data_IF_873045704434
#
_entry.id   IF_873045704434
#
_cell.length_a   1.000
_cell.length_b   1.000
_cell.length_c   1.000
_cell.angle_alpha   90.00
_cell.angle_beta   90.00
_cell.angle_gamma   90.00
#
_symmetry.space_group_name_H-M   'P 1'
#
loop_
_entity.id
_entity.type
_entity.pdbx_description
1 polymer ?
#
# COMPACT_ATOMS: atom_id res chain seq x y z
N UNK A 1 -7.67 7.62 17.12
CA UNK A 1 -7.93 7.56 15.78
C UNK A 1 -6.07 7.46 15.21
N UNK A 2 -5.26 8.43 14.98
CA UNK A 2 -4.09 8.70 14.47
C UNK A 2 -3.08 7.19 14.77
N UNK A 3 -3.08 7.04 15.99
CA UNK A 3 -2.08 6.12 16.45
C UNK A 3 -2.42 4.14 16.37
N UNK A 4 -4.23 4.41 16.16
CA UNK A 4 -4.40 2.89 15.94
C UNK A 4 -5.26 2.79 14.95
N UNK A 5 -4.78 3.72 14.02
CA UNK A 5 -5.62 3.54 12.67
C UNK A 5 -6.82 3.10 12.21
N UNK A 6 -7.72 3.87 13.45
CA UNK A 6 -9.23 3.49 13.45
C UNK A 6 -9.67 4.36 11.90
N UNK A 7 -10.71 3.49 11.70
CA UNK A 7 -11.49 4.18 10.26
C UNK A 7 -12.01 5.26 10.26
N UNK A 8 -12.43 5.98 9.49
CA UNK A 8 -13.17 7.62 9.14
C UNK A 8 -14.09 7.25 9.76
N UNK A 9 -14.86 6.41 9.03
CA UNK A 9 -16.43 6.68 9.33
C UNK A 9 -16.76 6.38 11.13
N UNK A 10 -16.36 5.64 11.77
CA UNK A 10 -16.47 5.48 13.19
C UNK A 10 -15.67 6.94 14.03
N UNK A 11 -14.53 6.75 13.43
CA UNK A 11 -13.66 8.47 14.07
C UNK A 11 -14.98 9.71 14.37
N UNK A 12 -15.23 9.87 13.04
CA UNK A 12 -16.06 10.96 12.48
C UNK A 12 -17.02 11.08 13.16
N UNK A 13 -17.74 9.89 13.29
CA UNK A 13 -19.15 9.55 13.81
C UNK A 13 -19.32 10.02 15.55
N UNK A 14 -18.08 9.16 16.31
CA UNK A 14 -17.58 9.47 17.68
C UNK A 14 -17.06 10.89 17.96
N UNK A 15 -16.48 11.88 17.13
CA UNK A 15 -16.18 13.23 17.23
C UNK A 15 -17.63 13.99 17.19
N UNK A 16 -18.63 13.84 15.96
CA UNK A 16 -19.83 14.46 16.00
C UNK A 16 -20.52 14.39 17.27
N UNK A 17 -20.56 13.11 17.85
CA UNK A 17 -21.71 12.81 19.12
C UNK A 17 -21.15 13.19 20.44
N UNK A 18 -19.54 13.24 20.67
CA UNK A 18 -19.27 14.18 21.59
C UNK A 18 -19.40 15.76 21.72
N UNK A 19 -19.41 16.25 20.47
CA UNK A 19 -19.95 17.48 19.93
C UNK A 19 -21.27 17.91 20.06
N UNK A 20 -22.10 16.92 20.09
CA UNK A 20 -23.52 17.28 20.06
C UNK A 20 -23.99 18.20 19.15
N UNK A 21 -24.87 19.37 20.13
CA UNK A 21 -25.44 20.57 18.91
C UNK A 21 -23.99 21.24 18.94
N UNK A 22 -22.86 21.43 19.14
CA UNK A 22 -21.95 22.28 19.44
C UNK A 22 -21.28 22.02 18.17
N UNK A 23 -22.04 21.10 16.84
CA UNK A 23 -21.31 20.58 15.57
C UNK A 23 -21.61 21.82 14.60
N UNK A 24 -22.55 22.82 14.87
CA UNK A 24 -23.58 23.75 13.94
C UNK A 24 -22.55 25.05 15.21
N UNK A 25 -21.68 25.14 15.80
CA UNK A 25 -21.58 26.10 16.95
C UNK A 25 -20.31 26.72 16.77
N UNK A 26 -19.49 25.41 16.94
CA UNK A 26 -18.17 25.65 17.10
C UNK A 26 -17.52 25.49 15.09
N UNK A 27 -16.68 26.35 14.97
CA UNK A 27 -16.08 25.78 13.61
C UNK A 27 -15.47 24.81 13.37
N UNK A 28 -14.53 24.01 14.44
CA UNK A 28 -14.03 22.86 14.62
C UNK A 28 -15.06 22.06 14.26
N UNK A 29 -16.20 22.31 14.75
CA UNK A 29 -17.79 21.22 14.90
C UNK A 29 -17.99 21.03 13.22
N UNK A 30 -18.24 22.08 12.86
CA UNK A 30 -18.63 22.67 11.70
C UNK A 30 -17.39 21.56 10.06
N UNK A 31 -16.51 21.95 10.28
CA UNK A 31 -15.10 21.14 9.93
C UNK A 31 -14.96 19.62 9.86
N UNK A 32 -15.70 19.48 11.00
CA UNK A 32 -15.58 17.87 11.34
C UNK A 32 -16.76 17.53 10.51
N UNK A 33 -18.18 18.01 10.64
CA UNK A 33 -18.71 17.74 9.36
C UNK A 33 -18.54 17.65 8.17
N UNK A 34 -17.61 18.41 7.31
CA UNK A 34 -17.64 18.61 6.31
C UNK A 34 -16.13 17.44 5.92
N UNK A 35 -15.81 16.98 6.79
CA UNK A 35 -14.48 16.33 6.64
C UNK A 35 -14.51 15.34 5.73
N UNK A 36 -13.77 14.79 4.80
CA UNK A 36 -14.00 13.66 4.18
C UNK A 36 -13.08 12.47 4.44
N UNK A 37 -11.96 12.66 5.02
CA UNK A 37 -10.79 12.03 5.53
C UNK A 37 -10.93 12.42 6.98
N UNK A 38 -9.64 11.58 7.75
CA UNK A 38 -9.09 11.34 9.05
C UNK A 38 -8.43 12.67 8.94
N UNK A 39 -7.54 12.93 8.21
CA UNK A 39 -6.57 14.41 7.79
C UNK A 39 -7.29 15.51 7.65
N UNK A 40 -8.52 15.56 7.48
CA UNK A 40 -9.13 16.50 7.53
C UNK A 40 -10.15 16.90 8.94
N UNK A 41 -10.33 16.24 9.59
CA UNK A 41 -10.41 15.99 10.99
C UNK A 41 -9.57 16.39 11.85
N UNK A 42 -8.06 16.03 11.30
CA UNK A 42 -6.93 16.43 12.53
C UNK A 42 -6.94 17.51 11.82
N UNK A 43 -7.38 18.39 10.61
CA UNK A 43 -6.63 19.77 10.25
C UNK A 43 -7.71 20.51 11.02
N UNK A 44 -8.87 20.11 11.33
CA UNK A 44 -10.44 20.99 11.75
C UNK A 44 -9.77 21.33 13.30
N UNK A 45 -9.32 19.90 13.87
CA UNK A 45 -8.04 19.92 15.21
C UNK A 45 -6.84 20.28 16.01
N UNK A 46 -6.51 20.75 14.48
CA UNK A 46 -5.03 21.26 14.47
C UNK A 46 -4.25 20.17 14.89
N UNK A 47 -4.03 19.00 14.72
CA UNK A 47 -3.20 17.68 15.13
C UNK A 47 -3.25 17.49 14.31
N UNK A 48 -3.13 18.07 12.72
CA UNK A 48 -2.25 17.22 11.87
C UNK A 48 -0.85 16.32 12.05
N UNK A 49 0.03 17.88 12.79
CA UNK A 49 1.57 16.95 12.90
C UNK A 49 1.55 15.78 13.91
N UNK A 50 0.44 15.63 14.87
CA UNK A 50 0.54 13.87 15.50
C UNK A 50 -0.01 12.80 14.39
N UNK A 51 -0.79 13.46 13.16
CA UNK A 51 -1.56 12.25 11.73
C UNK A 51 -0.53 12.19 11.30
N UNK A 52 0.64 13.05 11.06
CA UNK A 52 1.73 12.69 9.95
C UNK A 52 2.81 11.97 10.75
N UNK A 53 2.63 12.38 12.34
CA UNK A 53 4.03 11.41 13.31
C UNK A 53 3.66 10.03 12.86
N UNK A 54 2.21 9.87 13.13
CA UNK A 54 1.74 8.60 12.85
C UNK A 54 1.98 7.31 11.56
N UNK A 55 1.41 8.61 10.95
CA UNK A 55 1.79 8.32 9.51
C UNK A 55 3.05 7.97 8.89
N UNK A 56 4.13 8.44 9.33
CA UNK A 56 5.55 8.19 9.08
C UNK A 56 5.99 7.16 9.89
N UNK A 57 5.65 6.86 11.04
CA UNK A 57 6.16 5.76 12.24
C UNK A 57 5.63 4.65 11.21
N UNK A 58 4.73 4.38 10.70
CA UNK A 58 3.45 3.36 9.92
C UNK A 58 4.41 3.04 8.65
N UNK A 59 4.74 3.98 7.99
CA UNK A 59 5.74 4.28 6.65
C UNK A 59 6.98 3.52 7.12
N UNK A 60 7.57 4.21 7.75
CA UNK A 60 9.04 2.88 8.57
C UNK A 60 8.79 1.80 9.10
N UNK A 61 7.84 1.45 9.60
CA UNK A 61 7.03 0.06 10.09
C UNK A 61 7.41 -0.40 8.38
N UNK A 62 6.08 -0.34 7.61
CA UNK A 62 6.07 -1.05 6.29
C UNK A 62 7.78 -1.15 5.50
N UNK A 63 8.10 -0.05 5.67
CA UNK A 63 9.65 -0.72 5.24
C UNK A 63 10.30 -1.09 6.01
N UNK A 64 9.99 -1.97 7.01
CA UNK A 64 10.95 -2.71 7.81
C UNK A 64 10.49 -4.08 7.64
N UNK A 65 9.36 -4.71 6.91
CA UNK A 65 8.88 -5.90 5.97
C UNK A 65 10.13 -6.50 5.84
N UNK A 66 10.70 -7.41 6.52
CA UNK A 66 11.68 -8.74 6.19
C UNK A 66 11.52 -9.33 5.44
N UNK A 67 12.31 -9.62 3.85
CA UNK A 67 11.75 -10.78 3.33
C UNK A 67 12.19 -11.86 4.02
N UNK A 68 11.31 -13.39 3.80
CA UNK A 68 11.56 -14.26 4.02
C UNK A 68 12.10 -15.03 3.05
N UNK A 69 13.41 -15.66 2.87
CA UNK A 69 14.13 -16.35 1.98
C UNK A 69 13.33 -17.89 2.43
N UNK A 70 12.61 -18.55 0.99
CA UNK A 70 13.04 -20.07 1.18
C UNK A 70 13.88 -20.37 0.70
N UNK A 71 14.31 -21.22 1.46
CA UNK A 71 15.83 -22.12 1.43
C UNK A 71 15.67 -23.12 0.01
N UNK A 72 14.55 -23.84 0.13
CA UNK A 72 14.01 -24.82 -0.89
C UNK A 72 13.83 -24.41 -2.49
N UNK A 73 13.17 -23.55 -2.13
CA UNK A 73 13.06 -22.88 -3.52
C UNK A 73 14.08 -21.50 -4.11
N UNK A 74 14.33 -20.74 -2.91
CA UNK A 74 14.95 -19.68 -3.26
C UNK A 74 14.49 -18.02 -3.12
N UNK A 75 12.83 -18.24 -3.10
CA UNK A 75 12.25 -16.97 -3.29
C UNK A 75 12.05 -16.66 -1.99
N UNK A 76 12.25 -15.23 -2.58
CA UNK A 76 12.21 -14.51 -1.32
C UNK A 76 10.86 -13.54 -1.51
N UNK A 77 10.34 -13.74 0.12
CA UNK A 77 8.74 -14.07 0.22
C UNK A 77 8.89 -12.27 1.03
N UNK A 78 7.36 -11.44 0.87
CA UNK A 78 7.54 -10.54 1.63
C UNK A 78 5.94 -10.16 1.36
N UNK A 79 5.03 -10.30 2.79
CA UNK A 79 4.10 -9.58 2.89
C UNK A 79 3.48 -8.39 2.46
N UNK A 80 3.02 -8.50 1.21
CA UNK A 80 2.29 -7.08 0.50
C UNK A 80 1.28 -7.13 -0.33
N UNK A 81 0.74 -6.21 0.00
CA UNK A 81 -0.94 -6.17 -1.09
C UNK A 81 -0.95 -4.54 -1.33
N UNK A 82 -1.59 -3.70 -2.38
CA UNK A 82 -2.14 -2.71 -2.58
C UNK A 82 -3.55 -2.63 -2.74
N UNK A 83 -4.51 -1.44 -2.42
CA UNK A 83 -5.36 -1.37 -2.60
C UNK A 83 -5.82 -1.35 -4.01
N UNK A 84 -7.04 -1.95 -5.02
CA UNK A 84 -7.45 -2.12 -6.10
C UNK A 84 -7.61 -0.88 -6.99
N UNK A 85 -8.35 0.18 -5.90
CA UNK A 85 -8.46 1.43 -6.75
C UNK A 85 -7.33 1.99 -7.02
N UNK A 86 -5.59 1.72 -6.68
CA UNK A 86 -4.86 2.15 -7.59
C UNK A 86 -4.74 1.91 -8.86
N UNK A 87 -5.24 0.55 -9.25
CA UNK A 87 -5.69 0.23 -10.21
C UNK A 87 -5.83 0.81 -11.70
N UNK A 88 -7.18 1.49 -11.22
CA UNK A 88 -8.53 2.06 -11.49
C UNK A 88 -8.14 3.40 -12.44
N UNK A 89 -6.99 4.41 -11.22
CA UNK A 89 -6.39 5.46 -11.95
C UNK A 89 -5.81 5.71 -12.87
N UNK A 90 -6.51 5.57 -14.18
CA UNK A 90 -5.69 5.29 -15.06
C UNK A 90 -5.27 6.19 -15.42
N UNK A 91 -5.11 8.19 -15.03
CA UNK A 91 -4.10 8.57 -15.68
C UNK A 91 -2.77 8.59 -15.62
N UNK A 92 -2.06 7.82 -15.97
CA UNK A 92 -0.81 8.12 -16.47
C UNK A 92 0.08 8.11 -14.95
N UNK A 93 -0.43 6.71 -14.10
CA UNK A 93 -0.04 6.46 -13.11
C UNK A 93 0.96 5.52 -13.56
N UNK A 94 2.51 5.63 -13.25
CA UNK A 94 3.24 4.60 -13.30
C UNK A 94 3.23 3.41 -12.40
N UNK A 95 2.61 2.17 -13.03
CA UNK A 95 2.69 1.25 -11.72
C UNK A 95 4.13 0.03 -11.50
N UNK A 96 4.00 -0.30 -10.41
CA UNK A 96 5.17 -1.61 -10.16
C UNK A 96 6.00 -1.88 -11.52
N UNK A 97 4.79 -3.09 -12.31
CA UNK A 97 5.09 -3.47 -13.88
C UNK A 97 6.31 -2.54 -14.48
N UNK A 98 5.54 -1.60 -14.75
CA UNK A 98 6.26 -0.31 -15.95
C UNK A 98 7.42 -0.18 -15.19
N UNK A 99 7.52 0.11 -13.74
CA UNK A 99 8.91 0.56 -13.36
C UNK A 99 9.57 -0.68 -13.22
N UNK A 100 9.53 -1.72 -13.09
CA UNK A 100 10.46 -2.94 -12.82
C UNK A 100 10.82 -2.99 -14.35
N UNK A 101 10.26 -2.82 -15.36
CA UNK A 101 10.80 -3.30 -16.47
C UNK A 101 11.77 -2.29 -17.07
N UNK A 102 11.25 -0.70 -16.51
CA UNK A 102 12.11 0.16 -16.77
C UNK A 102 13.73 0.38 -16.68
N UNK A 103 13.40 -0.60 -15.45
CA UNK A 103 14.34 -0.76 -14.33
C UNK A 103 15.87 -2.21 -15.05
N UNK A 104 15.34 -2.97 -15.41
CA UNK A 104 15.46 -3.92 -16.41
C UNK A 104 16.20 -3.40 -17.51
N UNK A 105 15.49 -2.54 -18.29
CA UNK A 105 16.01 -2.12 -19.52
C UNK A 105 17.06 -1.39 -19.66
N UNK A 106 16.89 -0.35 -17.94
CA UNK A 106 18.12 0.58 -17.86
C UNK A 106 19.16 0.01 -17.51
N UNK A 107 19.27 -1.34 -16.94
CA UNK A 107 20.43 -2.02 -16.31
C UNK A 107 21.08 -2.97 -17.43
N UNK A 108 20.28 -3.50 -18.63
CA UNK A 108 20.52 -4.19 -19.90
C UNK A 108 20.27 -5.72 -18.89
N UNK A 109 19.30 -5.55 -18.02
CA UNK A 109 18.90 -6.99 -17.54
C UNK A 109 17.59 -7.47 -18.21
N UNK A 110 17.51 -9.42 -18.09
CA UNK A 110 16.50 -9.72 -18.70
C UNK A 110 15.35 -9.06 -18.50
N UNK A 111 14.08 -8.61 -19.40
CA UNK A 111 12.51 -8.37 -19.21
C UNK A 111 12.33 -10.09 -17.82
N UNK A 112 11.50 -9.16 -16.34
CA UNK A 112 10.92 -9.94 -15.59
C UNK A 112 9.76 -10.84 -16.23
N UNK A 113 10.30 -12.36 -15.45
CA UNK A 113 9.46 -13.37 -16.22
C UNK A 113 8.04 -13.39 -14.48
N UNK A 114 7.01 -13.51 -14.68
CA UNK A 114 6.21 -13.60 -14.25
C UNK A 114 5.35 -14.94 -13.83
N UNK A 115 5.05 -15.26 -13.01
CA UNK A 115 4.63 -17.03 -13.35
C UNK A 115 3.25 -16.59 -11.86
N UNK A 116 1.67 -16.76 -12.64
CA UNK A 116 0.48 -16.82 -11.49
C UNK A 116 0.48 -17.97 -11.47
N UNK A 117 0.06 -18.40 -10.12
CA UNK A 117 -0.78 -19.45 -9.89
C UNK A 117 -1.91 -19.01 -8.89
N UNK A 118 -2.91 -20.19 -9.29
CA UNK A 118 -4.64 -19.59 -8.57
C UNK A 118 -4.24 -20.55 -7.48
N UNK A 119 -4.44 -20.33 -6.39
CA UNK A 119 -4.40 -20.82 -4.94
C UNK A 119 -6.04 -21.44 -4.82
N UNK A 120 -6.07 -22.63 -4.61
CA UNK A 120 -7.15 -23.37 -4.63
C UNK A 120 -8.35 -23.28 -3.61
N UNK A 121 -7.78 -22.83 -2.57
CA UNK A 121 -8.19 -22.88 -1.26
C UNK A 121 -8.99 -22.05 -1.16
N UNK A 122 -8.69 -20.97 -1.91
CA UNK A 122 -9.39 -19.55 -1.29
C UNK A 122 -9.57 -18.57 -2.66
N UNK A 123 -9.63 -19.69 -3.95
CA UNK A 123 -9.62 -18.90 -5.30
C UNK A 123 -8.54 -17.36 -5.58
N UNK A 124 -7.65 -17.21 -4.62
CA UNK A 124 -7.12 -16.02 -4.91
C UNK A 124 -5.91 -16.24 -5.85
N UNK A 125 -5.08 -15.34 -6.14
CA UNK A 125 -4.20 -15.39 -7.10
C UNK A 125 -3.03 -15.13 -6.95
N UNK A 126 -2.00 -15.46 -6.82
CA UNK A 126 -0.56 -15.17 -6.40
C UNK A 126 0.70 -15.27 -7.41
N UNK A 127 1.48 -14.70 -7.59
CA UNK A 127 2.22 -14.33 -8.39
C UNK A 127 3.82 -14.39 -8.09
N UNK A 128 4.69 -15.04 -8.99
CA UNK A 128 6.71 -14.83 -8.48
C UNK A 128 6.67 -14.18 -9.61
N UNK A 129 7.72 -13.56 -9.46
CA UNK A 129 8.77 -12.36 -10.77
C UNK A 129 9.84 -13.09 -9.71
N UNK A 130 10.76 -13.45 -11.74
CA UNK A 130 11.92 -13.73 -11.64
C UNK A 130 12.77 -12.70 -12.16
N UNK A 131 13.72 -11.92 -11.62
CA UNK A 131 14.42 -11.04 -12.56
C UNK A 131 16.30 -11.45 -11.64
N UNK A 132 17.15 -11.64 -12.79
CA UNK A 132 18.60 -11.73 -12.55
C UNK A 132 18.77 -13.00 -11.75
N UNK A 133 18.20 -14.17 -12.13
CA UNK A 133 18.01 -15.35 -11.50
C UNK A 133 17.73 -15.07 -9.46
N UNK A 134 17.08 -14.41 -9.36
CA UNK A 134 16.40 -13.74 -8.08
C UNK A 134 14.78 -13.94 -7.86
N UNK A 135 13.84 -14.29 -7.51
CA UNK A 135 12.66 -14.89 -7.66
C UNK A 135 11.88 -14.21 -5.87
N UNK A 136 10.86 -13.62 -6.81
CA UNK A 136 10.14 -12.56 -5.43
C UNK A 136 8.50 -12.75 -5.41
N UNK A 137 7.82 -12.90 -4.38
CA UNK A 137 6.62 -13.35 -4.52
C UNK A 137 5.96 -12.53 -3.43
N UNK A 138 4.68 -11.99 -3.15
CA UNK A 138 3.94 -12.09 -1.91
C UNK A 138 3.53 -13.16 -1.60
N UNK A 139 3.27 -13.31 0.07
CA UNK A 139 2.39 -14.73 0.32
C UNK A 139 0.09 -14.18 0.37
N UNK A 140 0.10 -13.03 0.22
CA UNK A 140 -1.36 -12.74 0.29
C UNK A 140 -1.79 -12.80 -0.97
N UNK A 141 -3.06 -13.49 -0.87
CA UNK A 141 -3.52 -13.68 -2.19
C UNK A 141 -4.53 -12.68 -2.71
N UNK A 142 -4.41 -12.75 -4.16
CA UNK A 142 -5.06 -11.17 -4.76
C UNK A 142 -5.94 -11.42 -5.35
N UNK A 143 -7.64 -10.61 -5.50
CA UNK A 143 -8.86 -11.25 -6.01
C UNK A 143 -7.91 -11.04 -8.00
N UNK A 144 -7.33 -11.34 -8.35
CA UNK A 144 -6.84 -11.24 -9.79
C UNK A 144 -5.38 -11.57 -10.26
N UNK A 145 -5.24 -12.20 -11.75
CA UNK A 145 -3.88 -12.46 -11.97
C UNK A 145 -2.97 -11.07 -12.43
N UNK A 146 -3.94 -9.87 -12.94
CA UNK A 146 -2.98 -8.23 -12.98
C UNK A 146 -2.41 -8.18 -11.76
N UNK A 147 -3.67 -8.09 -10.42
CA UNK A 147 -3.32 -7.58 -9.42
C UNK A 147 -1.97 -8.46 -8.76
N UNK A 148 -1.99 -9.57 -9.23
CA UNK A 148 -0.65 -10.67 -8.71
C UNK A 148 0.34 -10.16 -8.90
N UNK A 149 0.59 -9.97 -10.28
CA UNK A 149 1.59 -9.74 -11.13
C UNK A 149 2.47 -8.10 -10.97
N UNK A 150 1.25 -7.04 -10.12
CA UNK A 150 1.29 -5.68 -10.26
C UNK A 150 2.44 -5.69 -8.67
N UNK A 151 2.03 -6.90 -7.32
CA UNK A 151 1.84 -7.17 -6.35
C UNK A 151 3.51 -7.52 -6.26
N UNK A 152 3.49 -8.66 -6.95
CA UNK A 152 4.95 -9.88 -7.41
C UNK A 152 5.93 -8.45 -7.67
N UNK A 153 5.58 -7.42 -8.93
CA UNK A 153 6.55 -6.43 -9.50
C UNK A 153 6.89 -5.62 -7.79
N UNK A 154 6.17 -5.04 -7.22
CA UNK A 154 6.31 -4.20 -6.20
C UNK A 154 7.04 -5.41 -5.12
N UNK A 155 7.01 -6.24 -4.53
CA UNK A 155 8.15 -7.15 -4.09
C UNK A 155 9.30 -7.10 -4.50
N UNK A 156 9.70 -7.53 -5.84
CA UNK A 156 11.05 -7.45 -6.73
C UNK A 156 11.54 -5.55 -6.35
N UNK A 157 10.97 -4.56 -6.57
CA UNK A 157 11.39 -3.03 -6.87
C UNK A 157 11.55 -2.92 -4.97
N UNK A 158 11.22 -3.83 -3.66
CA UNK A 158 11.79 -3.73 -2.66
C UNK A 158 12.66 -4.31 -2.14
N UNK A 159 12.69 -5.81 -2.39
CA UNK A 159 13.75 -6.50 -2.78
C UNK A 159 15.05 -5.95 -3.32
N UNK A 160 15.15 -5.43 -4.24
CA UNK A 160 16.02 -4.57 -5.09
C UNK A 160 16.77 -3.42 -4.48
N UNK A 161 15.76 -2.83 -3.33
CA UNK A 161 16.40 -1.50 -2.76
C UNK A 161 15.69 -0.92 -3.76
N UNK A 162 14.71 -0.65 -4.78
CA UNK A 162 14.61 0.12 -5.55
C UNK A 162 13.23 0.66 -5.42
N UNK A 163 12.61 0.74 -4.26
CA UNK A 163 11.25 1.06 -3.61
C UNK A 163 11.29 2.68 -4.29
N UNK A 164 12.12 3.90 -4.28
CA UNK A 164 12.02 4.84 -3.93
C UNK A 164 11.85 5.39 -5.75
N UNK A 165 11.87 4.81 -6.84
CA UNK A 165 11.58 4.93 -7.71
C UNK A 165 10.08 4.80 -8.44
N UNK A 166 9.08 4.35 -7.07
CA UNK A 166 7.84 3.58 -7.23
C UNK A 166 6.99 5.20 -6.74
N UNK A 167 6.55 6.13 -7.54
CA UNK A 167 5.54 7.46 -7.04
C UNK A 167 4.34 6.72 -6.23
N UNK A 168 4.10 7.83 -5.06
CA UNK A 168 2.80 7.04 -4.56
C UNK A 168 2.61 6.20 -3.31
N UNK A 169 1.84 5.95 -2.83
CA UNK A 169 2.02 5.02 -1.83
C UNK A 169 0.81 3.97 -2.02
N UNK A 170 2.12 2.72 -2.45
CA UNK A 170 1.43 1.57 -3.23
C UNK A 170 1.30 0.56 -2.41
N UNK A 171 1.62 0.11 -1.03
CA UNK A 171 1.78 -0.71 -0.04
C UNK A 171 1.09 -0.51 0.94
N UNK A 172 0.14 -1.30 1.54
CA UNK A 172 -0.90 -1.40 2.28
C UNK A 172 -0.24 -2.44 3.37
#
# INVERSE_FOLDING_TARGET
>A
ACKYDENFTSTKYVVQRILGSKQETDERGRETVLAGSISDICKAWSISDIYNCYKNIRKRATQKRKFEVDDETGISFIDLTFPPKRLRDRSGAVTPKCILNAFCDENGINRPIYQCKLRITDKRYEAIVEIDHKKFSSRIGQPNKKMAEQVAALAALIGLGKREKLPGDWEE
#
